data_IF_975231312045
#
_entry.id   IF_975231312045
#
_cell.length_a   1.000
_cell.length_b   1.000
_cell.length_c   1.000
_cell.angle_alpha   90.00
_cell.angle_beta   90.00
_cell.angle_gamma   90.00
#
_symmetry.space_group_name_H-M   'P 1'
#
loop_
_entity.id
_entity.type
_entity.pdbx_description
1 polymer ?
#
# COMPACT_ATOMS: atom_id res chain seq x y z
N UNK A 1 -11.66 22.15 -2.62
CA UNK A 1 -11.12 23.59 -3.33
C UNK A 1 -11.18 24.79 -3.50
N UNK A 2 -10.65 26.00 -2.87
CA UNK A 2 -11.19 27.02 -2.81
C UNK A 2 -11.46 27.65 -4.54
N UNK A 3 -11.52 29.01 -4.61
CA UNK A 3 -11.73 29.42 -5.94
C UNK A 3 -10.58 30.90 -6.19
N UNK A 4 -10.23 31.28 -6.75
CA UNK A 4 -9.13 32.41 -7.09
C UNK A 4 -10.24 33.05 -7.56
N UNK A 5 -9.99 34.83 -6.46
CA UNK A 5 -10.80 35.87 -6.78
C UNK A 5 -11.05 36.23 -8.16
N UNK A 6 -12.31 36.24 -8.84
CA UNK A 6 -13.00 36.70 -9.98
C UNK A 6 -12.88 35.84 -11.01
N UNK A 7 -12.66 34.13 -10.53
CA UNK A 7 -12.32 33.14 -11.41
C UNK A 7 -13.84 32.47 -11.54
N UNK A 8 -14.86 33.10 -10.92
CA UNK A 8 -16.68 32.70 -11.43
C UNK A 8 -16.89 33.67 -12.16
N UNK A 9 -16.29 34.91 -12.42
CA UNK A 9 -16.50 36.29 -13.73
C UNK A 9 -15.77 36.02 -15.30
N UNK A 10 -15.29 34.61 -14.96
CA UNK A 10 -14.46 34.64 -16.04
C UNK A 10 -15.50 34.26 -17.11
N UNK A 11 -15.56 34.49 -18.72
CA UNK A 11 -16.63 34.07 -19.56
C UNK A 11 -16.84 32.42 -19.94
N UNK A 12 -17.81 32.21 -20.45
CA UNK A 12 -18.39 30.62 -19.95
C UNK A 12 -17.71 29.89 -21.70
N UNK A 13 -17.70 30.79 -22.24
CA UNK A 13 -16.86 30.45 -23.62
C UNK A 13 -15.45 30.27 -22.98
N UNK A 14 -14.61 28.72 -23.74
CA UNK A 14 -13.80 28.61 -22.76
C UNK A 14 -12.61 28.79 -23.91
N UNK A 15 -12.36 29.17 -25.21
CA UNK A 15 -11.59 29.91 -25.80
C UNK A 15 -11.30 31.23 -25.78
N UNK A 16 -12.18 31.91 -24.96
CA UNK A 16 -11.70 33.54 -24.38
C UNK A 16 -10.76 33.31 -23.74
N UNK A 17 -9.66 34.09 -23.91
CA UNK A 17 -8.69 34.01 -23.17
C UNK A 17 -8.74 34.46 -21.52
N UNK A 18 -7.87 34.04 -20.40
CA UNK A 18 -8.22 34.31 -19.36
C UNK A 18 -6.71 35.44 -18.53
N UNK A 19 -7.43 36.46 -18.21
CA UNK A 19 -6.06 37.23 -17.37
C UNK A 19 -5.88 37.03 -16.01
N UNK A 20 -5.07 37.28 -15.82
CA UNK A 20 -4.25 36.82 -14.67
C UNK A 20 -3.34 37.49 -14.18
N UNK A 21 -3.75 38.64 -12.69
CA UNK A 21 -2.54 39.04 -11.92
C UNK A 21 -1.69 38.68 -11.33
N UNK A 22 -0.36 38.31 -10.81
CA UNK A 22 0.34 37.76 -9.65
C UNK A 22 1.46 38.79 -10.01
N UNK A 23 0.82 38.90 -7.86
CA UNK A 23 2.52 39.65 -7.30
C UNK A 23 1.62 40.27 -6.04
N UNK A 24 2.43 40.55 -5.09
CA UNK A 24 2.16 41.94 -4.85
C UNK A 24 1.42 42.96 -4.47
N UNK A 25 1.50 43.56 -5.89
CA UNK A 25 -0.18 44.52 -6.13
C UNK A 25 -0.64 44.21 -6.96
N UNK A 26 -0.83 42.87 -6.93
CA UNK A 26 -2.57 42.39 -8.06
C UNK A 26 -3.62 42.71 -8.19
N UNK A 27 -3.92 43.48 -6.79
CA UNK A 27 -5.19 43.77 -6.54
C UNK A 27 -5.25 45.48 -7.11
N UNK A 28 -4.35 46.09 -6.78
CA UNK A 28 -4.01 47.72 -7.72
C UNK A 28 -4.36 47.46 -9.07
N UNK A 29 -3.65 46.62 -9.73
CA UNK A 29 -3.52 46.42 -10.94
C UNK A 29 -5.26 45.46 -11.65
N UNK A 30 -5.64 45.02 -10.91
CA UNK A 30 -6.92 43.95 -11.00
C UNK A 30 -8.00 45.54 -11.39
N UNK A 31 -7.46 46.48 -10.30
CA UNK A 31 -8.44 47.61 -10.37
C UNK A 31 -8.42 48.27 -11.71
N UNK A 32 -7.06 48.71 -11.67
CA UNK A 32 -6.35 49.92 -12.75
C UNK A 32 -7.43 48.94 -14.07
N UNK A 33 -7.51 47.75 -14.06
CA UNK A 33 -7.64 46.85 -15.26
C UNK A 33 -9.62 46.96 -15.45
N UNK A 34 -10.26 47.27 -14.25
CA UNK A 34 -11.30 47.51 -14.32
C UNK A 34 -11.82 49.15 -14.69
N UNK A 35 -10.84 49.62 -14.49
CA UNK A 35 -11.01 51.31 -14.39
C UNK A 35 -10.89 51.73 -15.68
N UNK A 36 -10.13 51.22 -16.44
CA UNK A 36 -9.14 51.61 -17.43
C UNK A 36 -8.57 50.61 -18.51
N UNK A 37 -7.73 50.11 -18.21
CA UNK A 37 -6.81 49.60 -19.20
C UNK A 37 -7.32 48.27 -19.81
N UNK A 38 -8.25 47.59 -19.05
CA UNK A 38 -9.43 46.54 -19.84
C UNK A 38 -10.15 46.93 -21.45
N UNK A 39 -10.93 47.90 -21.08
CA UNK A 39 -11.37 48.53 -22.08
C UNK A 39 -10.19 49.38 -23.31
N UNK A 40 -9.59 50.17 -22.41
CA UNK A 40 -8.33 50.99 -23.34
C UNK A 40 -7.55 49.92 -24.54
N UNK A 41 -7.25 49.03 -23.75
CA UNK A 41 -6.00 48.05 -24.45
C UNK A 41 -6.07 47.16 -24.73
N UNK A 42 -7.29 45.90 -24.03
CA UNK A 42 -7.69 44.54 -24.41
C UNK A 42 -8.79 44.68 -25.14
N UNK A 43 -10.10 46.00 -25.17
CA UNK A 43 -11.72 46.13 -25.32
C UNK A 43 -12.21 44.89 -24.59
N UNK A 44 -11.61 44.80 -23.16
CA UNK A 44 -11.81 43.76 -22.34
C UNK A 44 -13.00 44.69 -20.72
N UNK A 45 -14.27 44.09 -20.93
CA UNK A 45 -14.48 44.35 -19.50
C UNK A 45 -14.82 43.40 -18.24
N UNK A 46 -13.60 41.99 -18.53
CA UNK A 46 -13.97 41.02 -17.80
C UNK A 46 -13.30 41.05 -16.80
N UNK A 47 -13.42 40.95 -15.20
CA UNK A 47 -12.65 41.16 -13.97
C UNK A 47 -11.69 40.22 -13.90
N UNK A 48 -10.20 40.66 -13.94
CA UNK A 48 -9.31 39.64 -13.81
C UNK A 48 -9.12 38.57 -12.95
N UNK A 49 -8.55 37.45 -13.27
CA UNK A 49 -8.39 37.13 -11.73
C UNK A 49 -7.02 37.63 -11.18
N UNK A 50 -7.43 36.77 -9.71
CA UNK A 50 -6.41 37.74 -9.05
C UNK A 50 -5.38 36.80 -7.71
N UNK A 51 -4.00 36.63 -7.83
CA UNK A 51 -3.43 35.95 -7.44
C UNK A 51 -2.34 37.26 -6.64
N UNK A 52 -3.51 37.36 -5.33
CA UNK A 52 -2.12 38.09 -4.66
C UNK A 52 -1.34 36.99 -3.47
N UNK A 53 -1.00 37.96 -2.69
CA UNK A 53 0.13 37.40 -1.59
C UNK A 53 -0.62 36.05 -0.66
N UNK A 54 -1.65 36.08 -0.88
CA UNK A 54 -2.75 34.91 0.17
C UNK A 54 -2.78 33.92 -0.11
N UNK A 55 -3.10 34.11 -1.76
CA UNK A 55 -3.40 33.01 -2.62
C UNK A 55 -2.17 32.56 -3.15
N UNK A 56 -0.61 33.26 -2.98
CA UNK A 56 0.26 32.87 -3.93
C UNK A 56 0.37 31.83 -2.60
N UNK A 57 0.97 32.48 -1.31
CA UNK A 57 1.07 31.48 -0.23
C UNK A 57 0.48 29.96 -0.14
N UNK A 58 -0.41 30.06 -0.85
CA UNK A 58 -1.32 28.33 -0.56
C UNK A 58 -1.70 27.76 -1.75
N UNK A 59 -0.96 28.66 -3.28
CA UNK A 59 -1.66 28.25 -4.49
C UNK A 59 -2.63 27.43 -5.25
N UNK A 60 -1.91 26.10 -4.23
CA UNK A 60 -2.72 24.56 -4.27
C UNK A 60 -4.15 24.18 -3.75
N UNK A 61 -3.96 25.46 -2.69
CA UNK A 61 -5.57 25.28 -2.70
C UNK A 61 -7.04 25.88 -3.52
N UNK A 62 -6.02 26.56 -4.29
CA UNK A 62 -7.12 27.62 -5.13
C UNK A 62 -7.08 27.13 -6.52
N UNK A 63 -7.81 26.75 -6.91
CA UNK A 63 -8.31 26.79 -8.64
C UNK A 63 -8.44 28.00 -9.33
N UNK A 64 -7.36 28.17 -10.10
CA UNK A 64 -6.89 29.32 -10.38
C UNK A 64 -7.13 29.51 -12.06
N UNK A 65 -7.84 28.53 -12.71
CA UNK A 65 -8.48 28.52 -13.76
C UNK A 65 -9.48 27.72 -14.31
N UNK A 66 -10.57 28.09 -15.37
CA UNK A 66 -11.16 27.26 -15.52
C UNK A 66 -11.09 26.09 -15.76
N UNK A 67 -11.93 24.77 -16.07
CA UNK A 67 -11.93 23.46 -16.93
C UNK A 67 -12.04 23.49 -18.52
N UNK A 68 -11.19 22.97 -19.07
CA UNK A 68 -11.22 23.37 -20.38
C UNK A 68 -10.35 24.42 -21.30
N UNK A 69 -10.09 25.72 -20.13
CA UNK A 69 -9.38 26.76 -21.12
C UNK A 69 -8.32 26.65 -21.47
N UNK A 70 -8.11 27.15 -22.85
CA UNK A 70 -7.01 26.85 -23.84
C UNK A 70 -6.17 28.17 -23.79
N UNK A 71 -6.49 29.29 -23.29
CA UNK A 71 -5.65 30.23 -23.46
C UNK A 71 -5.46 31.40 -22.15
N UNK A 72 -4.00 31.48 -21.68
CA UNK A 72 -4.16 32.23 -20.31
C UNK A 72 -2.82 33.65 -20.70
N UNK A 73 -3.58 34.67 -20.10
CA UNK A 73 -2.18 35.77 -19.89
C UNK A 73 -1.99 35.71 -18.62
N UNK A 74 -0.64 36.07 -18.35
CA UNK A 74 -0.14 36.42 -16.58
C UNK A 74 0.27 37.51 -16.76
N UNK A 75 -0.09 38.28 -15.98
CA UNK A 75 1.09 39.87 -16.15
C UNK A 75 1.37 39.96 -14.40
N UNK A 76 2.58 39.97 -14.58
CA UNK A 76 3.58 40.45 -13.00
C UNK A 76 2.91 41.84 -12.37
N UNK A 77 2.42 41.82 -11.28
CA UNK A 77 1.56 42.55 -10.56
C UNK A 77 2.25 43.32 -9.17
N UNK A 78 3.72 43.69 -9.85
CA UNK A 78 4.31 43.97 -8.21
C UNK A 78 5.58 43.13 -8.01
N UNK A 79 5.91 42.68 -7.26
CA UNK A 79 7.01 41.66 -6.62
C UNK A 79 6.45 40.29 -6.62
N UNK A 80 6.59 39.77 -7.17
CA UNK A 80 6.35 38.25 -7.87
C UNK A 80 7.85 37.52 -7.45
N UNK A 81 7.95 35.98 -7.15
CA UNK A 81 9.23 35.44 -7.24
C UNK A 81 9.12 34.72 -8.07
N UNK A 82 10.31 33.92 -8.98
CA UNK A 82 10.74 32.60 -9.79
C UNK A 82 9.51 31.69 -9.39
N UNK A 83 9.79 31.51 -8.25
CA UNK A 83 9.33 30.06 -7.81
C UNK A 83 7.68 30.50 -7.84
N UNK A 84 6.79 31.26 -7.40
CA UNK A 84 5.69 31.01 -7.35
C UNK A 84 4.84 31.43 -9.17
N UNK A 85 6.20 32.23 -9.64
CA UNK A 85 5.28 31.85 -11.64
C UNK A 85 5.35 30.15 -11.93
N UNK A 86 6.81 29.92 -11.15
CA UNK A 86 6.98 28.63 -11.77
C UNK A 86 5.23 27.81 -11.40
N UNK A 87 5.32 28.09 -10.21
CA UNK A 87 4.28 27.45 -9.78
C UNK A 87 2.66 27.79 -10.76
N UNK A 88 2.39 29.16 -10.53
CA UNK A 88 1.32 29.22 -11.51
C UNK A 88 1.64 28.69 -12.87
N UNK A 89 2.59 28.34 -13.68
CA UNK A 89 2.46 27.62 -14.60
C UNK A 89 2.20 26.49 -14.71
N UNK A 90 3.03 25.76 -13.89
CA UNK A 90 2.82 24.38 -13.98
C UNK A 90 1.06 24.25 -12.93
N UNK A 91 0.41 25.04 -12.28
CA UNK A 91 -0.64 24.56 -12.26
C UNK A 91 -1.70 24.88 -13.58
N UNK A 92 -1.51 25.68 -14.37
CA UNK A 92 -1.79 26.42 -15.68
C UNK A 92 -1.72 24.62 -16.75
N UNK A 93 -0.52 24.22 -16.79
CA UNK A 93 -0.33 23.41 -17.67
C UNK A 93 -1.24 21.69 -16.96
N UNK A 94 -0.76 21.44 -15.75
CA UNK A 94 -1.47 20.69 -15.14
C UNK A 94 -3.28 20.72 -15.48
N UNK A 95 -3.57 21.69 -15.76
CA UNK A 95 -5.25 22.00 -16.00
C UNK A 95 -5.68 21.95 -17.56
N UNK A 96 -4.23 21.70 -18.63
CA UNK A 96 -4.73 21.74 -19.99
C UNK A 96 -4.09 22.55 -20.14
N UNK A 97 -4.11 23.83 -20.05
CA UNK A 97 -4.41 24.93 -20.69
C UNK A 97 -3.21 24.89 -22.42
N UNK A 98 -3.26 25.26 -23.13
CA UNK A 98 -2.34 25.29 -24.21
C UNK A 98 -1.56 26.55 -24.33
N UNK A 99 -1.83 27.43 -24.33
CA UNK A 99 -1.15 28.73 -24.62
C UNK A 99 -1.05 29.60 -23.36
N UNK A 100 0.29 30.29 -22.75
CA UNK A 100 0.46 30.88 -21.85
C UNK A 100 1.39 31.98 -22.04
N UNK A 101 1.15 33.39 -22.04
CA UNK A 101 1.62 34.45 -22.28
C UNK A 101 2.00 35.20 -20.62
N UNK A 102 3.41 35.49 -20.61
CA UNK A 102 3.46 36.31 -19.64
C UNK A 102 4.25 37.58 -19.61
N UNK A 103 3.62 38.28 -18.81
CA UNK A 103 3.94 39.88 -19.24
C UNK A 103 4.32 40.55 -18.22
N UNK A 104 4.93 41.64 -18.38
CA UNK A 104 6.23 42.32 -17.42
C UNK A 104 5.24 43.47 -16.44
N UNK A 105 4.02 43.42 -16.93
CA UNK A 105 3.13 44.40 -16.61
C UNK A 105 1.79 44.91 -17.74
N UNK A 106 1.34 45.47 -17.37
CA UNK A 106 0.21 46.22 -18.24
C UNK A 106 0.47 46.65 -19.65
N UNK A 107 1.60 47.74 -19.44
CA UNK A 107 1.84 48.24 -20.58
C UNK A 107 3.03 47.55 -21.68
N UNK A 108 3.41 46.20 -20.71
CA UNK A 108 4.09 45.45 -21.96
C UNK A 108 3.50 44.85 -23.03
N UNK A 109 4.51 44.80 -24.32
CA UNK A 109 4.35 44.83 -26.01
C UNK A 109 4.74 43.50 -25.96
N UNK A 110 5.83 42.92 -25.22
CA UNK A 110 6.44 42.06 -25.77
C UNK A 110 6.65 40.90 -24.54
N UNK A 111 5.29 39.88 -24.90
CA UNK A 111 5.73 38.55 -24.26
C UNK A 111 6.20 37.42 -23.83
N UNK A 112 6.41 37.39 -23.11
CA UNK A 112 7.54 35.50 -23.38
C UNK A 112 6.38 34.58 -23.20
N UNK A 113 6.62 33.82 -24.16
CA UNK A 113 5.93 32.43 -24.80
C UNK A 113 6.32 31.11 -23.60
N UNK A 114 5.49 30.47 -22.89
CA UNK A 114 5.57 29.57 -22.13
C UNK A 114 4.77 28.51 -22.57
N UNK A 115 4.54 28.36 -23.73
CA UNK A 115 3.35 26.85 -24.05
C UNK A 115 4.55 26.50 -24.04
N UNK A 116 5.60 26.15 -24.97
CA UNK A 116 6.66 24.94 -25.21
C UNK A 116 7.14 24.13 -23.76
N UNK A 117 6.85 25.03 -22.91
CA UNK A 117 7.41 24.38 -21.48
C UNK A 117 6.29 23.63 -20.92
N UNK A 118 4.73 24.33 -21.20
CA UNK A 118 3.62 23.15 -20.51
C UNK A 118 3.27 21.65 -20.79
N UNK A 119 3.79 21.08 -21.88
CA UNK A 119 3.61 19.65 -21.73
C UNK A 119 4.83 19.31 -20.73
N UNK A 120 5.84 19.01 -20.68
CA UNK A 120 7.17 18.98 -20.11
C UNK A 120 6.70 19.07 -18.36
N UNK A 121 6.24 20.46 -18.11
CA UNK A 121 5.79 21.01 -16.83
C UNK A 121 4.43 19.95 -16.41
N UNK A 122 3.58 19.80 -17.08
CA UNK A 122 2.66 18.69 -17.03
C UNK A 122 3.24 17.26 -16.48
N UNK A 123 4.15 16.92 -17.10
CA UNK A 123 4.47 15.17 -17.77
C UNK A 123 5.21 15.00 -16.01
N UNK A 124 6.55 16.33 -15.78
CA UNK A 124 7.02 15.81 -14.63
C UNK A 124 6.01 16.42 -13.26
N UNK A 125 5.29 17.00 -13.17
CA UNK A 125 4.18 16.87 -12.31
C UNK A 125 3.14 16.01 -12.03
N UNK A 126 3.24 15.35 -13.47
CA UNK A 126 2.18 13.99 -13.23
C UNK A 126 2.71 12.89 -12.86
N UNK A 127 4.19 12.74 -12.87
CA UNK A 127 4.86 11.71 -12.75
C UNK A 127 5.28 12.03 -11.18
N UNK A 128 4.90 13.52 -10.66
CA UNK A 128 5.59 13.52 -8.80
C UNK A 128 7.16 13.68 -9.03
N UNK A 129 7.70 14.41 -9.88
CA UNK A 129 9.01 14.70 -9.62
C UNK A 129 8.68 16.49 -9.79
N UNK A 130 8.33 17.02 -9.99
CA UNK A 130 7.65 18.27 -10.05
C UNK A 130 8.85 19.12 -8.78
N UNK A 131 9.38 19.88 -9.10
CA UNK A 131 10.38 20.57 -8.46
C UNK A 131 9.74 21.55 -7.21
N UNK A 132 8.52 22.32 -7.91
CA UNK A 132 7.63 23.35 -7.03
C UNK A 132 6.40 22.83 -6.81
N UNK A 133 5.70 22.04 -7.23
CA UNK A 133 4.46 21.89 -7.02
C UNK A 133 4.40 19.98 -7.00
N UNK A 134 3.99 19.67 -5.63
CA UNK A 134 3.16 18.44 -5.17
C UNK A 134 1.91 18.27 -5.19
N UNK A 135 1.10 18.33 -6.01
CA UNK A 135 -0.26 18.18 -6.69
C UNK A 135 -0.92 17.04 -6.42
N UNK A 136 -1.93 16.96 -5.85
CA UNK A 136 -2.38 15.41 -5.67
C UNK A 136 -3.40 15.08 -6.35
N UNK A 137 -3.09 15.66 -7.49
CA UNK A 137 -4.85 15.79 -8.23
C UNK A 137 -5.06 14.69 -9.70
N UNK A 138 -4.40 13.73 -9.75
CA UNK A 138 -5.05 12.30 -10.15
C UNK A 138 -5.11 11.76 -9.37
N UNK A 139 -4.17 10.99 -8.14
CA UNK A 139 -4.67 10.16 -7.37
C UNK A 139 -5.68 10.45 -6.41
N UNK A 140 -5.87 11.68 -6.27
CA UNK A 140 -7.24 11.45 -5.16
C UNK A 140 -8.79 11.41 -6.17
N UNK A 141 -8.60 11.41 -7.35
CA UNK A 141 -10.03 11.36 -7.31
C UNK A 141 -10.43 10.01 -8.24
N UNK A 142 -9.19 9.39 -8.23
CA UNK A 142 -8.93 7.76 -8.70
C UNK A 142 -9.93 7.47 -7.50
N UNK A 143 -8.86 7.08 -6.13
CA UNK A 143 -9.53 6.27 -5.32
C UNK A 143 -10.90 6.38 -4.87
N UNK A 144 -11.59 7.59 -4.49
CA UNK A 144 -12.96 8.11 -4.77
C UNK A 144 -14.14 6.99 -5.49
N UNK A 145 -13.78 7.44 -6.75
CA UNK A 145 -14.68 6.68 -8.74
C UNK A 145 -13.83 5.07 -8.40
N UNK A 146 -13.02 4.89 -7.95
CA UNK A 146 -12.83 3.26 -7.82
C UNK A 146 -13.96 2.52 -8.05
N UNK A 147 -14.15 1.15 -8.25
CA UNK A 147 -14.68 0.00 -7.77
C UNK A 147 -14.67 -0.53 -6.44
N UNK A 148 -15.29 -1.16 -5.52
CA UNK A 148 -15.22 -2.02 -4.59
C UNK A 148 -13.72 -2.85 -4.86
N UNK A 149 -13.70 -3.68 -6.04
CA UNK A 149 -13.13 -4.09 -6.85
C UNK A 149 -11.43 -3.48 -6.59
N UNK A 150 -11.39 -2.70 -7.48
CA UNK A 150 -10.46 -2.22 -7.58
C UNK A 150 -9.33 -1.38 -6.42
N UNK A 151 -10.44 -1.52 -5.31
CA UNK A 151 -9.90 -0.91 -3.61
C UNK A 151 -9.15 -2.08 -3.09
N UNK A 152 -9.90 -3.30 -3.41
CA UNK A 152 -9.43 -4.37 -2.70
C UNK A 152 -8.36 -4.66 -3.26
N UNK A 153 -8.38 -4.88 -5.08
CA UNK A 153 -6.83 -4.59 -5.20
C UNK A 153 -5.84 -4.10 -4.82
N UNK A 154 -6.01 -2.64 -4.50
CA UNK A 154 -5.38 -1.67 -4.23
C UNK A 154 -4.60 -2.19 -2.47
N UNK A 155 -5.44 -2.95 -1.74
CA UNK A 155 -5.37 -3.56 -0.80
C UNK A 155 -4.51 -4.76 -0.37
N UNK A 156 -4.65 -5.69 -1.69
CA UNK A 156 -4.16 -6.85 -1.92
C UNK A 156 -2.61 -7.07 -2.00
N UNK A 157 -2.47 -5.58 -2.80
CA UNK A 157 -0.63 -5.28 -3.72
C UNK A 157 -0.13 -4.86 -2.07
N UNK A 158 -0.54 -4.61 -0.84
CA UNK A 158 0.24 -4.29 0.00
C UNK A 158 1.08 -5.60 0.60
N UNK A 159 0.73 -6.44 0.45
CA UNK A 159 1.47 -7.72 0.77
C UNK A 159 1.41 -8.48 0.11
N UNK A 160 3.02 -9.58 0.13
CA UNK A 160 3.71 -10.30 -0.76
C UNK A 160 2.42 -11.69 -1.38
N UNK A 161 1.30 -11.68 -0.59
CA UNK A 161 0.34 -12.83 -1.28
C UNK A 161 -0.60 -12.84 -0.19
N UNK A 162 -2.37 -13.01 -0.83
CA UNK A 162 -3.29 -12.70 0.09
C UNK A 162 -3.56 -13.84 0.07
N UNK A 163 -4.30 -14.89 0.54
CA UNK A 163 -5.90 -16.14 0.34
C UNK A 163 -6.80 -15.65 1.16
N UNK A 164 -7.47 -16.35 1.48
CA UNK A 164 -8.65 -16.41 1.98
C UNK A 164 -9.38 -18.42 2.46
N UNK A 165 -9.12 -18.21 4.24
CA UNK A 165 -9.67 -19.50 4.20
C UNK A 165 -11.22 -20.10 3.92
N UNK A 166 -11.61 -20.64 3.46
CA UNK A 166 -12.89 -21.01 2.74
C UNK A 166 -14.16 -21.01 3.55
N UNK A 167 -13.28 -21.66 4.95
CA UNK A 167 -14.79 -21.85 5.87
C UNK A 167 -14.71 -20.69 6.92
N UNK A 168 -13.91 -20.39 7.07
CA UNK A 168 -13.84 -18.98 8.67
C UNK A 168 -13.97 -17.99 7.93
N UNK A 169 -13.69 -17.33 6.31
CA UNK A 169 -13.29 -15.77 5.77
C UNK A 169 -11.95 -15.51 6.20
N UNK A 170 -11.39 -16.35 6.95
CA UNK A 170 -10.52 -15.34 7.33
C UNK A 170 -9.11 -15.34 6.61
N UNK A 171 -8.93 -13.69 6.33
CA UNK A 171 -7.72 -13.56 5.52
C UNK A 171 -6.36 -13.80 6.05
N UNK A 172 -5.59 -14.26 5.55
CA UNK A 172 -4.00 -14.53 5.71
C UNK A 172 -3.56 -14.01 4.31
N UNK A 173 -2.26 -13.37 5.14
CA UNK A 173 -1.30 -13.19 3.83
C UNK A 173 -0.31 -13.57 4.35
N UNK A 174 0.86 -13.26 3.29
CA UNK A 174 2.26 -13.99 3.45
C UNK A 174 3.27 -13.33 3.87
N UNK A 175 3.98 -13.48 4.99
CA UNK A 175 4.94 -13.13 5.82
C UNK A 175 5.74 -14.11 6.44
N UNK A 176 7.26 -13.96 6.29
CA UNK A 176 8.25 -14.44 7.08
C UNK A 176 8.28 -16.12 6.37
N UNK A 177 7.70 -16.61 5.42
CA UNK A 177 7.42 -17.92 4.86
C UNK A 177 6.39 -18.89 5.21
N UNK A 178 5.45 -18.16 5.91
CA UNK A 178 4.43 -19.07 6.43
C UNK A 178 2.63 -17.73 5.41
N UNK A 179 1.95 -18.79 5.94
CA UNK A 179 0.39 -17.48 5.54
C UNK A 179 -0.47 -17.15 7.35
N UNK A 180 -0.24 -15.94 7.86
CA UNK A 180 -0.28 -15.57 9.22
C UNK A 180 -1.86 -14.52 8.67
N UNK A 181 -2.75 -15.08 9.67
CA UNK A 181 -4.20 -14.66 9.76
C UNK A 181 -4.24 -13.21 10.03
N UNK A 182 -4.79 -12.58 9.26
CA UNK A 182 -5.11 -10.43 9.15
C UNK A 182 -6.35 -10.53 9.56
N UNK A 183 -6.48 -10.09 11.16
CA UNK A 183 -7.74 -9.61 11.29
C UNK A 183 -8.50 -7.79 10.44
N UNK A 184 -9.77 -8.15 10.28
CA UNK A 184 -10.51 -7.30 9.92
C UNK A 184 -10.04 -5.61 10.13
N UNK A 185 -9.71 -5.31 11.25
CA UNK A 185 -9.38 -4.03 11.55
C UNK A 185 -7.98 -3.53 11.00
N UNK A 186 -7.00 -4.25 11.18
CA UNK A 186 -5.15 -4.49 10.19
C UNK A 186 -6.16 -4.04 9.04
N UNK A 187 -6.50 -5.46 7.84
CA UNK A 187 -6.78 -4.93 6.65
C UNK A 187 -7.13 -3.43 6.73
N UNK A 188 -8.62 -3.09 7.56
CA UNK A 188 -8.78 -1.16 7.77
C UNK A 188 -8.24 -0.52 7.61
N UNK A 189 -6.94 -0.98 8.24
CA UNK A 189 -5.91 0.28 8.55
C UNK A 189 -4.56 0.30 7.72
N UNK A 190 -4.97 -0.75 6.82
CA UNK A 190 -3.91 -0.44 5.32
C UNK A 190 -4.71 0.07 4.62
N UNK A 191 -6.11 -0.05 4.18
CA UNK A 191 -6.56 0.85 3.74
C UNK A 191 -6.55 1.95 3.82
N UNK A 192 -7.00 2.57 5.12
CA UNK A 192 -6.91 4.10 5.41
C UNK A 192 -5.29 4.84 5.17
N UNK A 193 -4.12 3.61 5.47
CA UNK A 193 -2.88 4.46 5.24
C UNK A 193 -3.01 4.47 3.36
N UNK A 194 -3.59 3.70 3.04
CA UNK A 194 -3.93 3.68 1.30
C UNK A 194 -4.26 5.22 1.04
N UNK A 195 -5.26 5.64 1.64
CA UNK A 195 -5.81 6.61 1.29
C UNK A 195 -5.24 7.91 1.90
N UNK A 196 -4.86 7.76 3.20
CA UNK A 196 -3.74 8.79 4.06
C UNK A 196 -2.96 9.33 2.91
N UNK A 197 -2.37 8.51 2.21
CA UNK A 197 -0.89 8.56 1.48
C UNK A 197 -1.44 9.27 -0.01
N UNK A 198 -2.53 8.90 -0.10
CA UNK A 198 -3.05 9.38 -1.90
C UNK A 198 -3.87 11.12 -1.18
N UNK A 199 -3.63 11.32 -0.07
CA UNK A 199 -4.52 12.64 0.51
C UNK A 199 -5.57 12.64 0.47
N UNK A 200 -6.54 11.30 0.28
CA UNK A 200 -7.76 11.14 0.19
C UNK A 200 -8.40 10.94 1.41
N UNK A 201 -10.04 11.18 1.26
CA UNK A 201 -11.11 11.18 2.39
C UNK A 201 -11.32 10.02 2.09
N UNK A 202 -12.06 9.18 3.01
CA UNK A 202 -12.69 7.67 3.42
C UNK A 202 -13.92 7.99 4.03
N UNK A 203 -14.73 7.12 3.81
CA UNK A 203 -16.09 6.64 4.64
C UNK A 203 -15.75 5.27 5.34
N UNK A 204 -16.23 4.88 6.54
CA UNK A 204 -16.30 3.61 7.27
C UNK A 204 -17.10 2.35 6.16
N UNK A 205 -17.78 3.06 5.48
CA UNK A 205 -18.33 1.46 4.82
C UNK A 205 -17.73 1.25 3.57
N UNK A 206 -16.58 2.67 2.65
CA UNK A 206 -16.08 2.69 1.35
C UNK A 206 -14.97 1.56 2.12
N UNK A 207 -14.40 1.56 3.02
CA UNK A 207 -13.09 0.95 4.11
C UNK A 207 -13.74 -0.45 4.46
N UNK A 208 -14.74 -0.60 4.80
CA UNK A 208 -15.31 -2.29 4.91
C UNK A 208 -15.72 -2.87 3.65
N UNK A 209 -16.06 -1.97 3.00
CA UNK A 209 -16.40 -2.47 1.38
C UNK A 209 -15.09 -3.28 0.73
N UNK A 210 -14.06 -2.47 0.70
CA UNK A 210 -12.82 -2.77 0.14
C UNK A 210 -12.23 -4.24 0.69
N UNK A 211 -12.24 -4.12 1.70
CA UNK A 211 -11.95 -5.60 2.56
C UNK A 211 -13.36 -6.50 2.31
N UNK A 212 -14.27 -6.33 2.40
CA UNK A 212 -14.88 -7.69 1.63
C UNK A 212 -14.94 -8.40 0.39
N UNK A 213 -14.60 -7.03 -0.73
CA UNK A 213 -14.65 -7.02 -1.48
C UNK A 213 -13.06 -8.21 -1.87
N UNK A 214 -11.86 -7.61 -0.85
CA UNK A 214 -10.98 -8.69 -0.81
C UNK A 214 -10.68 -10.23 -0.98
N UNK A 215 -11.69 -10.43 0.45
CA UNK A 215 -12.00 -11.81 0.68
C UNK A 215 -12.76 -12.69 -0.66
N UNK A 216 -13.41 -11.66 -0.98
CA UNK A 216 -13.96 -12.14 -2.79
C UNK A 216 -12.82 -12.55 -3.89
N UNK A 217 -12.00 -11.84 -3.99
CA UNK A 217 -10.99 -11.91 -4.88
C UNK A 217 -10.11 -12.28 -4.62
N UNK A 218 -9.39 -12.75 -3.67
CA UNK A 218 -8.48 -13.26 -2.91
C UNK A 218 -8.79 -14.93 -3.19
N UNK A 219 -7.42 -15.35 -3.31
CA UNK A 219 -7.54 -17.18 -3.68
C UNK A 219 -7.48 -17.85 -2.50
N UNK A 220 -8.53 -18.94 -2.93
CA UNK A 220 -8.83 -19.97 -1.58
C UNK A 220 -7.69 -20.59 -1.11
N UNK A 221 -7.67 -20.41 0.24
CA UNK A 221 -6.32 -21.17 0.88
C UNK A 221 -6.36 -22.48 0.54
N UNK A 222 -4.58 -23.28 0.19
CA UNK A 222 -5.03 -24.39 0.09
C UNK A 222 -4.64 -25.17 1.23
N UNK A 223 -4.14 -26.54 1.08
CA UNK A 223 -4.23 -27.61 2.25
C UNK A 223 -2.42 -27.42 2.83
N UNK A 224 -2.05 -27.27 3.28
CA UNK A 224 -0.49 -27.64 4.11
C UNK A 224 -0.55 -29.65 3.97
N UNK A 225 0.87 -29.53 2.97
CA UNK A 225 0.82 -30.78 2.91
C UNK A 225 2.07 -30.85 4.62
N UNK A 226 1.00 -32.33 4.74
CA UNK A 226 1.91 -33.36 5.79
C UNK A 226 3.22 -33.77 5.92
N UNK A 227 3.68 -33.50 4.51
CA UNK A 227 4.95 -33.77 4.32
C UNK A 227 6.30 -33.40 4.14
N UNK A 228 5.70 -31.83 4.65
CA UNK A 228 6.70 -30.70 4.41
C UNK A 228 6.74 -30.35 5.94
N UNK A 229 7.92 -29.76 6.40
CA UNK A 229 8.12 -29.57 8.11
C UNK A 229 9.05 -27.94 8.19
N UNK A 230 8.51 -27.02 7.93
CA UNK A 230 8.43 -25.74 8.13
C UNK A 230 9.71 -25.16 8.90
N UNK A 231 10.93 -25.29 8.82
CA UNK A 231 12.10 -24.50 10.03
C UNK A 231 11.79 -22.99 10.20
N UNK A 232 12.89 -22.10 10.47
CA UNK A 232 12.89 -20.42 9.96
C UNK A 232 13.17 -20.53 8.61
N UNK A 233 14.05 -20.92 8.30
CA UNK A 233 14.90 -20.43 7.38
C UNK A 233 14.54 -21.60 5.65
N UNK A 234 13.43 -21.76 5.62
CA UNK A 234 12.97 -23.05 4.84
C UNK A 234 11.94 -24.05 5.62
N UNK A 235 11.98 -25.05 4.36
CA UNK A 235 10.99 -26.21 4.65
C UNK A 235 11.79 -27.56 4.07
N UNK A 236 11.62 -28.59 5.03
CA UNK A 236 12.49 -29.66 4.99
C UNK A 236 11.31 -30.80 4.47
N UNK A 237 11.78 -31.58 3.10
CA UNK A 237 10.53 -31.80 2.55
C UNK A 237 10.91 -34.15 3.19
N UNK A 238 10.13 -34.32 4.06
CA UNK A 238 10.38 -35.45 4.58
C UNK A 238 10.31 -36.82 4.24
N UNK A 239 9.63 -36.98 2.67
CA UNK A 239 9.32 -37.88 1.64
C UNK A 239 11.39 -38.02 0.94
N UNK A 240 11.71 -36.96 0.80
CA UNK A 240 13.07 -37.03 -0.28
C UNK A 240 13.86 -36.41 0.15
N UNK A 241 13.80 -36.06 1.69
CA UNK A 241 15.05 -35.44 2.70
C UNK A 241 15.55 -34.14 1.65
N UNK A 242 15.11 -33.59 0.85
CA UNK A 242 15.43 -32.34 0.52
C UNK A 242 14.88 -30.61 1.28
N UNK A 243 15.97 -29.76 1.49
CA UNK A 243 15.79 -28.59 2.17
C UNK A 243 15.13 -27.81 1.13
N UNK A 244 14.39 -26.75 1.21
CA UNK A 244 14.04 -25.63 -0.01
C UNK A 244 13.77 -24.36 0.63
N UNK A 245 13.82 -23.18 0.09
CA UNK A 245 13.16 -22.10 0.57
C UNK A 245 11.52 -22.02 1.18
N UNK A 246 11.00 -21.19 1.65
CA UNK A 246 9.26 -21.01 1.91
C UNK A 246 8.81 -20.77 0.22
N UNK A 247 7.58 -21.28 0.27
CA UNK A 247 6.91 -20.90 -0.88
C UNK A 247 5.52 -20.89 -0.26
N UNK A 248 4.41 -19.93 -1.26
CA UNK A 248 3.37 -19.58 -0.84
C UNK A 248 2.64 -21.29 -1.07
N UNK A 249 3.07 -22.00 -2.09
CA UNK A 249 2.34 -22.84 -2.39
C UNK A 249 2.82 -24.17 -1.62
N UNK A 250 3.19 -24.20 -0.82
CA UNK A 250 3.92 -25.01 0.41
C UNK A 250 1.88 -24.82 1.45
N UNK A 251 1.59 -23.51 1.77
CA UNK A 251 0.82 -23.69 2.78
C UNK A 251 0.96 -23.82 3.80
N UNK A 252 1.89 -23.58 4.54
CA UNK A 252 2.19 -23.58 5.57
C UNK A 252 1.96 -22.35 6.67
N UNK A 253 1.62 -22.35 7.83
CA UNK A 253 0.95 -21.20 8.46
C UNK A 253 1.60 -20.94 9.93
N UNK A 254 2.27 -21.79 10.01
CA UNK A 254 3.51 -21.62 10.97
C UNK A 254 5.30 -22.68 10.89
N UNK A 255 5.98 -22.66 11.42
CA UNK A 255 7.34 -23.05 11.64
C UNK A 255 7.97 -23.53 13.02
N UNK A 256 8.47 -24.30 13.16
CA UNK A 256 8.76 -24.41 14.30
C UNK A 256 9.88 -23.63 15.24
N UNK A 257 10.21 -22.94 14.38
CA UNK A 257 11.18 -21.63 15.15
C UNK A 257 12.80 -21.88 15.12
N UNK A 258 13.00 -22.77 14.82
CA UNK A 258 13.99 -23.32 14.72
C UNK A 258 15.16 -23.23 13.21
N UNK A 259 16.23 -23.04 13.38
CA UNK A 259 17.04 -23.10 11.61
C UNK A 259 17.78 -24.33 11.45
N UNK A 260 17.20 -24.91 10.45
CA UNK A 260 17.78 -26.16 9.77
C UNK A 260 19.17 -26.11 9.17
N UNK A 261 20.04 -26.75 9.90
CA UNK A 261 21.34 -26.94 8.94
C UNK A 261 21.00 -28.15 8.43
N UNK A 262 22.16 -28.69 7.85
CA UNK A 262 22.35 -29.69 6.74
C UNK A 262 23.18 -31.29 7.78
N UNK A 263 23.01 -32.42 7.85
CA UNK A 263 23.57 -32.63 8.68
C UNK A 263 25.49 -33.07 8.73
N UNK A 264 26.28 -32.43 9.50
CA UNK A 264 27.75 -32.94 9.48
C UNK A 264 28.14 -33.99 9.77
N UNK A 265 29.22 -34.31 9.08
CA UNK A 265 29.93 -36.23 8.85
C UNK A 265 30.16 -36.24 10.27
N UNK A 266 29.79 -37.10 10.71
CA UNK A 266 29.84 -38.18 11.76
C UNK A 266 28.86 -37.23 13.07
N UNK A 267 27.92 -36.59 12.35
CA UNK A 267 26.80 -36.27 13.58
C UNK A 267 25.72 -37.27 14.14
N UNK A 268 25.52 -37.00 15.49
CA UNK A 268 24.93 -38.51 15.77
C UNK A 268 24.29 -37.49 17.09
N UNK A 269 23.48 -38.08 17.91
CA UNK A 269 22.25 -37.76 18.23
C UNK A 269 23.50 -38.21 20.17
N UNK A 270 24.18 -38.53 20.26
CA UNK A 270 24.84 -38.67 21.27
C UNK A 270 25.77 -37.55 21.54
N UNK A 271 26.66 -37.43 20.76
CA UNK A 271 27.54 -36.13 20.89
C UNK A 271 27.10 -34.83 20.58
N UNK A 272 26.17 -34.81 19.64
CA UNK A 272 25.14 -33.27 18.82
C UNK A 272 23.77 -32.99 19.74
N UNK A 273 23.78 -33.95 20.16
CA UNK A 273 22.20 -33.68 21.40
C UNK A 273 22.10 -34.11 22.80
N UNK A 274 23.25 -34.05 23.38
CA UNK A 274 23.69 -35.04 24.57
C UNK A 274 22.90 -34.53 25.87
N UNK A 275 22.38 -33.27 26.19
CA UNK A 275 21.28 -33.89 27.01
C UNK A 275 19.86 -34.73 26.81
N UNK A 276 19.29 -34.38 25.43
CA UNK A 276 18.49 -35.34 24.97
C UNK A 276 18.90 -36.82 25.11
N UNK A 277 20.07 -37.49 24.44
CA UNK A 277 20.81 -38.38 24.67
C UNK A 277 20.67 -39.05 25.98
N UNK A 278 21.00 -38.13 27.10
CA UNK A 278 21.23 -38.93 28.55
C UNK A 278 19.69 -38.69 28.83
N UNK A 279 18.98 -37.83 28.10
CA UNK A 279 17.64 -38.17 28.98
C UNK A 279 16.57 -39.53 28.00
N UNK A 280 17.19 -40.18 26.82
CA UNK A 280 16.70 -41.19 25.89
C UNK A 280 17.62 -42.36 26.60
N UNK A 281 18.58 -42.44 27.47
CA UNK A 281 19.32 -43.63 27.83
C UNK A 281 18.32 -43.55 29.19
N UNK A 282 17.98 -42.64 29.73
CA UNK A 282 17.04 -42.75 31.18
C UNK A 282 16.18 -43.37 30.97
N UNK A 283 15.07 -43.07 29.92
CA UNK A 283 13.68 -43.37 29.81
C UNK A 283 13.70 -44.49 29.44
N UNK A 284 14.71 -44.86 28.51
CA UNK A 284 15.13 -46.71 28.02
C UNK A 284 15.38 -47.27 28.76
N UNK A 285 16.06 -47.32 29.83
CA UNK A 285 16.90 -47.89 30.95
C UNK A 285 18.15 -48.76 30.15
N UNK A 286 18.46 -47.83 29.81
CA UNK A 286 19.81 -48.38 28.43
C UNK A 286 19.51 -48.94 27.58
N UNK A 287 18.45 -49.65 27.44
CA UNK A 287 17.92 -50.67 26.29
C UNK A 287 17.72 -49.59 25.20
N UNK A 288 19.14 -50.13 24.01
CA UNK A 288 18.89 -49.39 22.47
C UNK A 288 17.40 -49.65 21.79
N UNK A 289 16.57 -50.95 21.95
CA UNK A 289 15.96 -51.14 21.50
C UNK A 289 14.46 -50.50 21.50
N UNK A 290 14.55 -50.09 23.20
CA UNK A 290 13.48 -49.09 23.79
C UNK A 290 14.34 -47.75 23.20
N UNK A 291 15.16 -47.24 23.09
CA UNK A 291 15.69 -45.87 22.42
C UNK A 291 15.67 -45.70 21.35
N UNK A 292 15.69 -46.94 20.46
CA UNK A 292 15.18 -46.76 18.85
C UNK A 292 13.11 -46.54 18.82
N UNK A 293 12.88 -47.88 19.59
CA UNK A 293 11.18 -46.88 19.47
C UNK A 293 10.66 -45.81 20.34
N UNK A 294 10.99 -44.96 21.13
CA UNK A 294 11.07 -43.52 21.57
C UNK A 294 11.24 -43.17 20.06
N UNK A 295 12.62 -42.78 19.62
CA UNK A 295 13.10 -42.60 18.57
C UNK A 295 11.68 -42.34 17.61
N UNK A 296 11.54 -43.19 17.11
CA UNK A 296 10.65 -43.79 16.08
C UNK A 296 9.17 -42.89 17.06
N UNK A 297 9.05 -43.09 17.59
CA UNK A 297 7.53 -42.52 17.79
C UNK A 297 7.36 -41.04 17.99
N UNK A 298 8.47 -40.14 18.21
CA UNK A 298 9.11 -38.72 18.37
C UNK A 298 8.92 -38.43 16.71
N UNK A 299 9.85 -39.61 16.10
CA UNK A 299 9.73 -39.17 14.56
C UNK A 299 7.90 -39.16 13.92
N UNK A 300 7.20 -40.20 14.73
CA UNK A 300 5.79 -40.22 13.97
C UNK A 300 4.70 -38.86 14.46
N UNK A 301 5.00 -38.20 15.62
CA UNK A 301 4.71 -36.95 15.88
C UNK A 301 5.19 -36.00 15.23
N UNK A 302 6.50 -35.77 14.82
CA UNK A 302 7.37 -34.53 14.12
C UNK A 302 6.50 -34.98 12.44
N UNK A 303 6.52 -36.22 11.54
CA UNK A 303 5.96 -36.50 10.62
C UNK A 303 4.86 -36.22 10.60
N UNK A 304 3.69 -36.04 11.71
CA UNK A 304 2.74 -35.77 11.14
C UNK A 304 1.54 -36.91 10.86
N UNK A 305 2.15 -38.02 11.17
CA UNK A 305 1.91 -39.39 10.60
C UNK A 305 0.09 -39.65 11.73
N UNK A 306 -0.74 -38.94 11.12
CA UNK A 306 -2.07 -39.63 11.30
C UNK A 306 -2.54 -41.07 10.77
N UNK A 307 -2.02 -41.43 9.94
CA UNK A 307 -2.41 -42.34 8.94
C UNK A 307 -1.99 -43.75 9.64
N UNK A 308 -0.84 -43.69 10.43
CA UNK A 308 -0.81 -44.50 11.65
C UNK A 308 -1.55 -45.19 12.55
N UNK A 309 -2.92 -44.30 12.91
CA UNK A 309 -3.35 -44.27 14.08
C UNK A 309 -2.90 -45.37 15.34
N UNK A 310 -1.80 -45.12 15.80
CA UNK A 310 -1.16 -45.34 16.69
C UNK A 310 -0.97 -44.54 17.67
N UNK A 311 -1.27 -44.77 19.04
CA UNK A 311 -0.97 -44.04 20.33
C UNK A 311 0.27 -44.37 21.05
N UNK A 312 0.43 -43.48 21.62
CA UNK A 312 2.04 -43.90 22.59
C UNK A 312 1.50 -43.85 24.00
N UNK A 313 1.68 -45.02 24.53
CA UNK A 313 1.37 -45.34 25.86
C UNK A 313 2.65 -45.10 26.40
N UNK A 314 3.14 -44.65 27.57
CA UNK A 314 4.00 -44.55 28.49
C UNK A 314 3.65 -44.79 30.23
N UNK A 315 4.37 -45.98 30.34
CA UNK A 315 4.06 -46.40 31.75
C UNK A 315 5.55 -46.55 32.33
N UNK A 316 5.19 -46.21 34.16
CA UNK A 316 6.67 -46.30 34.99
C UNK A 316 5.91 -46.67 36.11
N UNK A 317 7.16 -46.94 36.71
CA UNK A 317 6.74 -47.86 38.12
C UNK A 317 6.47 -46.78 39.22
N UNK A 318 5.30 -46.36 39.46
CA UNK A 318 4.82 -45.11 40.23
C UNK A 318 3.96 -44.54 39.86
N UNK A 319 2.53 -44.52 41.25
CA UNK A 319 1.35 -44.05 40.69
C UNK A 319 0.92 -43.26 39.27
N UNK A 320 0.36 -44.66 38.69
CA UNK A 320 0.31 -44.43 37.44
C UNK A 320 -0.53 -43.20 36.73
N UNK A 321 0.78 -42.02 36.31
CA UNK A 321 0.20 -41.25 35.22
C UNK A 321 0.01 -41.71 33.89
N UNK A 322 -0.95 -42.04 33.31
CA UNK A 322 -1.10 -42.39 32.07
C UNK A 322 -1.53 -41.14 31.21
N UNK A 323 -0.37 -40.84 30.64
CA UNK A 323 -0.98 -39.88 29.39
C UNK A 323 -1.52 -40.70 27.81
N UNK A 324 -2.09 -40.28 27.61
CA UNK A 324 -3.11 -40.97 26.55
C UNK A 324 -2.41 -39.60 25.67
N UNK A 325 -1.76 -39.55 24.33
CA UNK A 325 -1.66 -38.65 22.93
C UNK A 325 -2.78 -39.19 22.06
N UNK A 326 -4.08 -39.33 21.87
CA UNK A 326 -4.14 -39.36 20.89
C UNK A 326 -4.22 -38.21 19.94
N UNK A 327 -3.67 -38.66 18.49
CA UNK A 327 -3.23 -38.29 17.74
C UNK A 327 -4.57 -38.19 17.10
N UNK A 328 -5.12 -37.15 17.21
CA UNK A 328 -6.81 -37.15 16.71
C UNK A 328 -5.95 -35.80 15.16
N UNK A 329 -7.51 -36.13 14.34
CA UNK A 329 -7.23 -35.63 13.31
C UNK A 329 -7.38 -34.24 13.58
N UNK A 330 -7.07 -33.28 12.30
CA UNK A 330 -7.09 -32.07 12.59
C UNK A 330 -9.00 -31.52 13.00
N UNK A 331 -9.84 -32.00 12.28
CA UNK A 331 -11.18 -31.88 12.29
C UNK A 331 -11.58 -32.23 13.88
N UNK A 332 -10.82 -32.87 14.81
CA UNK A 332 -11.56 -32.12 15.92
C UNK A 332 -10.54 -31.02 16.91
N UNK A 333 -9.29 -30.57 16.25
CA UNK A 333 -8.86 -29.35 16.95
C UNK A 333 -9.65 -27.96 16.88
N UNK A 334 -10.33 -27.88 15.47
CA UNK A 334 -10.75 -26.78 14.73
C UNK A 334 -12.18 -26.22 16.03
N UNK A 335 -12.44 -27.00 17.05
CA UNK A 335 -13.90 -26.77 17.43
C UNK A 335 -13.26 -26.45 19.08
N UNK A 336 -12.80 -25.37 19.30
CA UNK A 336 -12.65 -25.20 20.63
C UNK A 336 -12.22 -23.66 20.68
N UNK A 337 -12.96 -22.38 20.49
CA UNK A 337 -12.52 -21.05 20.80
C UNK A 337 -13.39 -20.81 21.66
N UNK A 338 -13.18 -19.72 22.40
CA UNK A 338 -12.78 -20.00 24.17
C UNK A 338 -13.73 -20.63 24.98
#
# INVERSE_FOLDING_TARGET
MKLAPNLKKQPRDRLTEVIIFAGSDAWSHAKEWREWAGKHIAADDVPPVVLADEQLKNITDYRIIDEDRQCVRVYRAGHITEHSMTQIVTLLAVAGVKTVHEYAGITDTSPVDLSEQLPRLKEECERGESLVLNLPTKQKAQLSQMADSERAQLLADRFDGVCVHAESEIVHVWRGGVWCPVSTMELSREMVAIYSEHRATFSKRVINNAVEALKVIADPMGEPSGDLLPFTNGVLNLKTGEFSPHSPEHWSTTHNGIEYTPPVAGENIRDNAPNFHKWLEHAARKDPRKMMRICAALYMIMANRYDWQMFIEATGDGEAVRVHLPILPPCLLANRTP
#
